data_IF_824876870644
#
_entry.id   IF_824876870644
#
_cell.length_a   1.000
_cell.length_b   1.000
_cell.length_c   1.000
_cell.angle_alpha   90.00
_cell.angle_beta   90.00
_cell.angle_gamma   90.00
#
_symmetry.space_group_name_H-M   'P 1'
#
loop_
_entity.id
_entity.type
_entity.pdbx_description
1 polymer ?
#
# COMPACT_ATOMS: atom_id res chain seq x y z
N UNK A 1 -68.72 -7.87 -55.09
CA UNK A 1 -67.68 -9.67 -54.87
C UNK A 1 -66.12 -8.90 -55.36
N UNK A 2 -65.35 -10.25 -54.06
CA UNK A 2 -64.09 -9.60 -53.60
C UNK A 2 -63.44 -10.23 -54.21
N UNK A 3 -61.89 -9.61 -54.97
CA UNK A 3 -60.51 -10.13 -54.99
C UNK A 3 -59.60 -9.41 -54.26
N UNK A 4 -59.45 -9.62 -52.94
CA UNK A 4 -58.03 -10.62 -52.40
C UNK A 4 -56.71 -9.69 -52.98
N UNK A 5 -56.24 -8.49 -52.30
CA UNK A 5 -55.27 -8.41 -51.36
C UNK A 5 -54.33 -9.52 -50.71
N UNK A 6 -53.38 -8.87 -51.80
CA UNK A 6 -51.80 -9.71 -51.80
C UNK A 6 -51.03 -9.08 -50.91
N UNK A 7 -51.07 -9.55 -49.74
CA UNK A 7 -50.03 -8.52 -49.01
C UNK A 7 -48.76 -9.20 -48.99
N UNK A 8 -47.24 -8.45 -49.88
CA UNK A 8 -45.84 -8.70 -49.49
C UNK A 8 -45.74 -9.02 -48.32
N UNK A 9 -45.53 -10.32 -47.95
CA UNK A 9 -44.62 -11.10 -46.89
C UNK A 9 -43.20 -10.61 -46.69
N UNK A 10 -42.81 -9.44 -45.87
CA UNK A 10 -41.62 -8.57 -46.03
C UNK A 10 -41.12 -9.68 -44.67
N UNK A 11 -40.39 -10.71 -45.08
CA UNK A 11 -39.74 -11.44 -43.95
C UNK A 11 -38.43 -10.95 -43.55
N UNK A 12 -38.22 -10.37 -42.36
CA UNK A 12 -37.09 -9.58 -41.94
C UNK A 12 -35.90 -10.98 -41.61
N UNK A 13 -34.93 -11.04 -42.28
CA UNK A 13 -33.59 -11.23 -42.24
C UNK A 13 -33.23 -11.67 -40.83
N UNK A 14 -32.78 -12.41 -40.64
CA UNK A 14 -32.84 -13.30 -39.16
C UNK A 14 -31.34 -12.81 -38.69
N UNK A 15 -30.92 -12.21 -38.24
CA UNK A 15 -29.48 -11.64 -37.70
C UNK A 15 -28.39 -13.16 -37.41
N UNK A 16 -27.51 -13.01 -38.37
CA UNK A 16 -26.82 -14.13 -37.91
C UNK A 16 -25.99 -14.65 -36.98
N UNK A 17 -26.35 -15.67 -36.13
CA UNK A 17 -25.80 -15.58 -34.85
C UNK A 17 -24.33 -16.15 -35.07
N UNK A 18 -23.78 -14.57 -34.35
CA UNK A 18 -22.19 -15.02 -34.16
C UNK A 18 -21.61 -16.51 -33.48
N UNK A 19 -20.69 -17.13 -34.04
CA UNK A 19 -20.45 -17.93 -33.57
C UNK A 19 -19.95 -17.95 -32.13
N UNK A 20 -20.31 -18.80 -30.97
CA UNK A 20 -19.71 -18.89 -29.69
C UNK A 20 -18.31 -19.79 -29.67
N UNK A 21 -17.53 -19.72 -30.98
CA UNK A 21 -16.18 -20.20 -30.67
C UNK A 21 -15.16 -19.80 -29.71
N UNK A 22 -15.20 -18.06 -30.41
CA UNK A 22 -14.06 -17.30 -30.09
C UNK A 22 -13.82 -16.77 -28.50
N UNK A 23 -15.01 -16.24 -27.93
CA UNK A 23 -15.13 -15.64 -26.65
C UNK A 23 -14.57 -16.81 -25.86
N UNK A 24 -14.21 -18.21 -25.96
CA UNK A 24 -14.12 -19.07 -25.07
C UNK A 24 -12.29 -18.91 -24.81
N UNK A 25 -11.49 -18.48 -25.83
CA UNK A 25 -9.93 -18.11 -25.81
C UNK A 25 -9.44 -17.27 -25.09
N UNK A 26 -10.32 -16.12 -25.16
CA UNK A 26 -10.04 -14.55 -25.23
C UNK A 26 -10.17 -14.54 -23.53
N UNK A 27 -11.16 -15.36 -23.16
CA UNK A 27 -11.41 -15.47 -21.14
C UNK A 27 -10.24 -16.90 -20.29
N UNK A 28 -9.79 -17.09 -21.64
CA UNK A 28 -8.79 -18.24 -20.69
C UNK A 28 -7.84 -17.45 -20.86
N UNK A 29 -7.03 -16.42 -21.74
CA UNK A 29 -5.62 -15.51 -21.63
C UNK A 29 -6.35 -14.34 -20.79
N UNK A 30 -7.40 -13.56 -20.50
CA UNK A 30 -7.41 -12.94 -19.33
C UNK A 30 -7.41 -13.60 -18.06
N UNK A 31 -7.97 -14.65 -17.70
CA UNK A 31 -7.89 -15.32 -16.93
C UNK A 31 -6.19 -15.84 -16.53
N UNK A 32 -5.42 -16.03 -17.41
CA UNK A 32 -3.83 -16.21 -17.52
C UNK A 32 -3.12 -15.36 -16.52
N UNK A 33 -3.60 -14.07 -17.83
CA UNK A 33 -2.67 -12.60 -17.55
C UNK A 33 -3.32 -12.38 -15.93
N UNK A 34 -4.16 -12.27 -15.17
CA UNK A 34 -4.99 -12.19 -13.86
C UNK A 34 -4.16 -12.85 -12.87
N UNK A 35 -3.97 -14.52 -13.66
CA UNK A 35 -3.51 -15.28 -12.46
C UNK A 35 -2.11 -15.13 -12.31
N UNK A 36 -1.11 -14.64 -13.29
CA UNK A 36 0.01 -14.29 -13.39
C UNK A 36 0.47 -12.51 -12.59
N UNK A 37 -0.38 -11.40 -12.81
CA UNK A 37 -0.84 -10.60 -11.82
C UNK A 37 -0.87 -10.95 -10.37
N UNK A 38 -2.09 -11.68 -9.87
CA UNK A 38 -1.65 -12.13 -8.53
C UNK A 38 -0.37 -13.14 -8.36
N UNK A 39 -0.42 -13.94 -8.68
CA UNK A 39 0.63 -14.36 -8.13
C UNK A 39 2.23 -13.51 -8.11
N UNK A 40 2.25 -12.75 -8.90
CA UNK A 40 3.55 -11.81 -8.70
C UNK A 40 3.14 -10.98 -7.71
N UNK A 41 1.95 -10.21 -7.42
CA UNK A 41 1.87 -9.71 -6.34
C UNK A 41 1.65 -10.13 -5.04
N UNK A 42 1.24 -11.60 -5.49
CA UNK A 42 1.82 -12.41 -3.94
C UNK A 42 2.91 -12.94 -3.68
N UNK A 43 3.64 -13.14 -4.60
CA UNK A 43 5.18 -13.06 -4.47
C UNK A 43 5.79 -11.80 -3.93
N UNK A 44 5.12 -10.86 -4.30
CA UNK A 44 6.17 -8.74 -3.51
C UNK A 44 5.91 -9.09 -2.16
N UNK A 45 4.26 -9.92 -1.99
CA UNK A 45 4.08 -9.28 -0.68
C UNK A 45 4.43 -10.28 0.70
N UNK A 46 4.83 -11.89 -0.09
CA UNK A 46 5.76 -12.89 0.80
C UNK A 46 6.92 -12.62 0.77
N UNK A 47 7.70 -11.73 -0.27
CA UNK A 47 8.66 -11.64 0.14
C UNK A 47 9.30 -10.01 0.64
N UNK A 48 8.44 -9.04 0.85
CA UNK A 48 8.41 -7.92 1.20
C UNK A 48 8.99 -7.89 2.61
N UNK A 49 8.79 -8.92 3.61
CA UNK A 49 9.17 -8.65 5.02
C UNK A 49 10.47 -8.93 4.88
N UNK A 50 11.11 -10.02 4.20
CA UNK A 50 12.36 -10.78 3.65
C UNK A 50 13.18 -9.25 3.39
N UNK A 51 12.35 -8.33 2.34
CA UNK A 51 13.19 -7.40 2.05
C UNK A 51 13.48 -6.24 2.65
N UNK A 52 12.42 -6.14 3.75
CA UNK A 52 12.29 -5.17 4.66
C UNK A 52 13.27 -5.54 5.90
N UNK A 53 14.01 -6.32 5.87
CA UNK A 53 14.92 -6.83 6.94
C UNK A 53 16.15 -6.65 6.26
N UNK A 54 16.19 -6.99 4.89
CA UNK A 54 17.47 -6.68 4.07
C UNK A 54 18.42 -5.82 4.10
N UNK A 55 17.36 -4.32 3.86
CA UNK A 55 17.31 -3.41 3.25
C UNK A 55 17.31 -2.49 4.20
N UNK A 56 17.62 -2.63 5.95
CA UNK A 56 17.38 -1.66 6.28
C UNK A 56 18.50 -0.30 6.46
N UNK A 57 17.81 1.07 6.13
CA UNK A 57 19.32 2.44 6.12
C UNK A 57 18.58 3.45 6.88
N UNK A 58 19.45 4.09 7.28
CA UNK A 58 19.56 5.05 8.46
C UNK A 58 19.56 6.17 7.83
N UNK A 59 18.68 7.07 7.81
CA UNK A 59 18.03 8.44 7.56
C UNK A 59 17.97 9.35 8.31
N UNK A 60 18.96 10.36 8.06
CA UNK A 60 18.88 11.65 9.15
C UNK A 60 18.08 12.69 8.84
N UNK A 61 17.12 13.21 10.17
CA UNK A 61 16.53 13.97 9.65
C UNK A 61 16.06 14.94 11.13
N UNK A 62 16.30 16.16 10.96
CA UNK A 62 15.69 16.86 12.14
C UNK A 62 14.19 16.64 12.69
N UNK A 63 14.51 16.41 13.57
CA UNK A 63 13.14 16.05 14.83
C UNK A 63 12.68 17.46 15.68
N UNK A 64 11.73 17.90 15.28
CA UNK A 64 11.21 19.02 15.69
C UNK A 64 10.52 18.77 17.27
N UNK A 65 9.43 17.60 17.22
CA UNK A 65 8.83 17.41 18.85
C UNK A 65 8.90 16.21 18.79
N UNK A 66 8.50 15.48 19.89
CA UNK A 66 8.30 14.32 19.73
C UNK A 66 7.11 13.82 21.15
N UNK A 67 6.20 12.97 20.63
CA UNK A 67 5.01 13.01 21.48
C UNK A 67 4.42 11.29 21.67
N UNK A 68 4.12 10.85 23.03
CA UNK A 68 3.81 9.83 23.36
C UNK A 68 2.22 9.27 22.93
N UNK A 69 2.18 8.63 22.29
CA UNK A 69 0.64 8.24 21.67
C UNK A 69 0.44 7.32 21.55
N UNK A 70 -1.23 6.94 21.60
CA UNK A 70 -1.87 5.31 21.33
C UNK A 70 -2.35 5.55 20.14
N UNK A 71 -1.88 4.77 19.37
CA UNK A 71 -1.67 4.35 17.76
C UNK A 71 -2.55 3.01 17.76
N UNK A 72 -3.17 3.20 16.36
CA UNK A 72 -4.09 1.86 15.64
C UNK A 72 -4.90 1.33 16.93
N UNK A 73 -6.03 0.39 16.35
CA UNK A 73 -7.31 -0.38 16.57
C UNK A 73 -7.04 -0.99 17.47
N UNK A 74 -6.01 -1.82 18.04
CA UNK A 74 -5.38 -2.02 19.46
C UNK A 74 -5.07 -1.09 20.79
N UNK A 75 -4.79 0.09 20.26
CA UNK A 75 -4.18 0.71 21.17
C UNK A 75 -2.80 0.50 21.77
N UNK A 76 -2.10 0.38 20.63
CA UNK A 76 -0.83 0.08 20.41
C UNK A 76 0.01 1.36 21.14
N UNK A 77 1.09 1.28 21.97
CA UNK A 77 1.82 2.80 22.01
C UNK A 77 2.94 3.17 21.50
N UNK A 78 3.04 4.46 20.44
CA UNK A 78 3.81 4.80 19.95
C UNK A 78 4.18 6.16 20.41
N UNK A 79 5.45 6.59 19.98
CA UNK A 79 6.30 7.43 19.70
C UNK A 79 6.08 8.31 18.41
N UNK A 80 5.02 9.68 18.25
CA UNK A 80 4.77 10.21 16.64
C UNK A 80 6.05 11.56 16.98
N UNK A 81 6.84 11.67 15.70
CA UNK A 81 8.01 12.56 15.95
C UNK A 81 8.01 13.04 14.67
N UNK A 82 7.03 14.48 14.28
CA UNK A 82 7.37 15.74 13.61
C UNK A 82 8.63 16.28 13.47
N UNK A 83 9.43 15.88 12.17
CA UNK A 83 10.25 16.09 11.21
C UNK A 83 10.03 16.11 10.03
N UNK A 84 11.90 16.75 10.10
CA UNK A 84 12.51 17.52 8.19
C UNK A 84 11.88 16.55 7.36
N UNK A 85 11.89 15.04 7.17
CA UNK A 85 11.25 14.21 6.76
C UNK A 85 10.16 13.74 6.72
N UNK A 86 8.90 14.84 7.47
CA UNK A 86 7.54 14.33 7.59
C UNK A 86 7.06 13.83 9.23
N UNK A 87 6.07 13.41 9.28
CA UNK A 87 5.92 12.54 10.85
C UNK A 87 5.83 11.60 10.86
N UNK A 88 7.00 10.66 11.63
CA UNK A 88 7.81 9.62 11.72
C UNK A 88 7.26 8.88 12.85
N UNK A 89 6.58 7.55 13.06
CA UNK A 89 6.36 6.58 14.43
C UNK A 89 7.40 5.85 14.46
N UNK A 90 7.51 5.69 15.82
CA UNK A 90 8.22 5.01 16.52
C UNK A 90 6.95 3.65 17.20
N UNK A 91 7.04 2.55 17.14
CA UNK A 91 6.08 1.63 17.43
C UNK A 91 6.97 0.49 18.22
N UNK A 92 7.85 -0.05 17.43
CA UNK A 92 8.66 -1.30 17.85
C UNK A 92 9.48 -0.80 19.39
N UNK A 93 8.93 -2.11 20.33
CA UNK A 93 9.52 -2.19 21.36
C UNK A 93 9.25 -0.61 22.74
N UNK A 94 7.71 -0.12 21.64
CA UNK A 94 7.26 1.09 22.60
C UNK A 94 6.06 0.55 23.54
N UNK A 95 6.02 0.81 24.72
CA UNK A 95 4.80 0.77 25.39
C UNK A 95 4.24 1.34 25.94
N UNK A 96 3.29 1.62 27.16
CA UNK A 96 2.46 2.22 27.82
C UNK A 96 3.52 2.99 29.35
N UNK A 97 4.69 2.05 29.90
CA UNK A 97 5.57 2.17 30.90
C UNK A 97 6.94 3.11 30.45
N UNK A 98 7.23 2.69 28.43
CA UNK A 98 8.40 3.58 28.05
C UNK A 98 7.91 4.77 27.25
N UNK A 99 6.60 4.88 26.24
CA UNK A 99 5.96 5.61 25.57
C UNK A 99 7.10 7.49 25.96
N UNK A 100 6.64 7.81 27.18
CA UNK A 100 6.75 9.02 27.76
C UNK A 100 8.40 9.83 27.76
N UNK A 101 8.76 7.98 28.38
CA UNK A 101 10.49 8.41 28.04
C UNK A 101 10.81 8.21 27.01
N UNK A 102 10.66 7.50 25.87
CA UNK A 102 11.41 7.99 24.77
C UNK A 102 11.11 8.98 24.19
N UNK A 103 9.84 9.81 24.42
CA UNK A 103 9.73 10.85 23.67
C UNK A 103 10.30 11.92 24.36
N UNK A 104 10.25 11.90 25.34
CA UNK A 104 11.80 13.35 26.54
C UNK A 104 13.44 13.01 25.49
N UNK A 105 13.41 11.93 25.29
CA UNK A 105 14.57 11.26 24.97
C UNK A 105 15.02 12.38 23.32
N UNK A 106 14.24 12.79 22.42
CA UNK A 106 14.40 13.68 21.79
C UNK A 106 14.54 15.36 21.94
N UNK A 107 15.27 15.84 21.92
CA UNK A 107 15.21 17.20 21.94
C UNK A 107 14.78 17.95 20.48
N UNK A 108 14.11 18.62 20.82
CA UNK A 108 13.67 20.11 19.55
C UNK A 108 14.72 20.28 18.77
N UNK A 109 14.58 20.72 17.58
CA UNK A 109 15.82 21.21 16.34
C UNK A 109 16.62 20.17 16.45
N UNK A 110 16.88 18.56 16.85
CA UNK A 110 17.31 18.03 16.79
C UNK A 110 17.95 17.34 15.83
N UNK A 111 19.20 16.76 15.39
CA UNK A 111 19.37 15.60 14.40
C UNK A 111 19.12 14.30 14.57
N UNK A 112 18.14 13.66 14.31
CA UNK A 112 18.24 12.08 14.81
C UNK A 112 18.50 11.32 13.82
N UNK A 113 19.44 10.09 13.74
CA UNK A 113 19.23 9.16 12.29
C UNK A 113 18.17 7.92 12.51
N UNK A 114 17.61 7.48 12.04
CA UNK A 114 16.06 6.44 11.75
C UNK A 114 16.43 5.46 10.90
N UNK A 115 16.37 4.30 11.74
CA UNK A 115 16.15 3.30 10.41
C UNK A 115 15.13 2.57 10.59
N UNK A 116 14.80 2.71 8.90
CA UNK A 116 13.72 2.51 7.99
C UNK A 116 13.81 1.15 7.26
N UNK A 117 12.52 0.50 7.44
CA UNK A 117 12.82 -0.54 6.55
C UNK A 117 12.74 -0.59 4.91
N UNK A 118 12.35 -1.62 4.09
CA UNK A 118 12.02 -1.15 2.32
C UNK A 118 10.58 0.00 2.82
N UNK A 119 10.26 -0.66 3.22
CA UNK A 119 8.58 -0.14 2.87
C UNK A 119 7.99 1.18 3.40
N UNK A 120 8.85 1.53 4.63
CA UNK A 120 8.79 2.95 5.19
C UNK A 120 9.60 3.81 4.47
N UNK A 121 10.29 3.19 3.85
CA UNK A 121 11.40 4.39 2.29
C UNK A 121 10.61 4.69 1.79
N UNK A 122 10.15 3.59 1.18
CA UNK A 122 8.99 4.29 -0.17
C UNK A 122 7.45 5.24 0.38
N UNK A 123 7.55 5.55 2.01
CA UNK A 123 6.53 5.95 1.94
C UNK A 123 7.28 7.33 2.65
N UNK A 124 8.11 7.15 3.05
CA UNK A 124 9.47 8.39 3.00
C UNK A 124 9.43 9.48 1.28
N UNK A 125 9.75 8.48 0.71
CA UNK A 125 9.77 9.09 -0.94
C UNK A 125 8.60 9.91 -1.37
N UNK A 126 7.21 8.60 -0.95
CA UNK A 126 6.16 9.07 -1.53
C UNK A 126 5.32 10.18 -0.97
N UNK A 127 5.90 10.16 0.41
CA UNK A 127 5.04 11.10 1.29
C UNK A 127 3.18 10.62 1.45
N UNK A 128 3.10 9.79 1.21
CA UNK A 128 1.93 9.21 1.12
C UNK A 128 1.48 9.03 2.60
N UNK A 129 2.08 8.15 3.60
CA UNK A 129 1.95 7.93 4.75
C UNK A 129 3.10 8.10 5.76
N UNK A 130 2.84 8.34 6.85
CA UNK A 130 3.95 8.71 8.33
C UNK A 130 4.58 6.79 8.41
N UNK A 131 5.71 6.84 7.81
CA UNK A 131 6.96 5.75 7.91
C UNK A 131 7.01 5.14 9.33
N UNK A 132 7.46 4.32 9.68
CA UNK A 132 7.76 3.46 11.15
C UNK A 132 9.06 3.63 10.72
N UNK A 133 9.36 4.11 12.01
CA UNK A 133 11.38 3.56 12.48
C UNK A 133 11.29 2.35 13.37
N UNK A 134 11.95 1.44 12.72
CA UNK A 134 12.69 0.55 13.72
C UNK A 134 13.35 0.62 14.54
N UNK A 135 14.51 2.17 14.72
CA UNK A 135 14.87 2.25 15.35
C UNK A 135 15.66 4.02 14.76
N UNK A 136 16.25 4.18 16.56
CA UNK A 136 16.52 5.51 16.23
C UNK A 136 18.16 5.86 16.86
N UNK A 137 18.84 6.92 16.72
CA UNK A 137 20.43 7.56 17.48
C UNK A 137 19.89 8.49 17.14
N UNK A 138 21.04 9.53 18.40
CA UNK A 138 21.50 10.65 18.05
C UNK A 138 22.58 10.37 16.30
N UNK A 139 22.25 12.09 15.33
CA UNK A 139 22.84 11.71 14.39
C UNK A 139 24.52 12.99 15.43
N UNK A 140 25.29 12.93 14.67
CA UNK A 140 26.56 13.12 15.08
C UNK A 140 26.79 15.14 14.33
#
# INVERSE_FOLDING_TARGET
MPESSERDSVRPGRPAALSPRVTKRIGTIAISVILVVVALAATFIFSAPALDRADEQWVTCEAYSAHAVVAGRAAEWAVEIPSSCGTIWLSNGVDSGNARAIARDFSPHSRYRFQFGWLSRVYLQLRVSSPNAQAWRPAP
#
